data_IF_638717188706
#
_entry.id   IF_638717188706
#
_cell.length_a   1.000
_cell.length_b   1.000
_cell.length_c   1.000
_cell.angle_alpha   90.00
_cell.angle_beta   90.00
_cell.angle_gamma   90.00
#
_symmetry.space_group_name_H-M   'P 1'
#
loop_
_entity.id
_entity.type
_entity.pdbx_description
1 polymer ?
#
# COMPACT_ATOMS: atom_id res chain seq x y z
N UNK A 1 92.49 42.53 -16.71
CA UNK A 1 91.33 43.13 -17.28
C UNK A 1 90.34 41.88 -16.79
N UNK A 2 89.28 43.01 -16.87
CA UNK A 2 87.82 42.81 -16.36
C UNK A 2 87.19 41.24 -16.92
N UNK A 3 87.12 40.44 -16.25
CA UNK A 3 85.27 40.16 -16.59
C UNK A 3 84.93 39.26 -15.61
N UNK A 4 83.23 39.69 -14.75
CA UNK A 4 82.04 39.71 -13.86
C UNK A 4 81.79 38.16 -13.95
N UNK A 5 81.76 37.32 -13.25
CA UNK A 5 80.42 36.38 -13.23
C UNK A 5 79.71 36.47 -12.00
N UNK A 6 78.15 36.70 -11.84
CA UNK A 6 77.09 36.90 -10.70
C UNK A 6 77.23 35.34 -10.65
N UNK A 7 77.22 34.96 -9.39
CA UNK A 7 76.78 33.61 -9.09
C UNK A 7 75.32 33.62 -8.90
N UNK A 8 74.61 32.89 -9.87
CA UNK A 8 73.21 32.34 -9.90
C UNK A 8 73.16 31.79 -8.59
N UNK A 9 72.56 32.60 -7.51
CA UNK A 9 71.56 32.14 -6.56
C UNK A 9 70.39 31.59 -7.20
N UNK A 10 70.41 29.55 -7.61
CA UNK A 10 69.30 28.96 -7.25
C UNK A 10 68.97 28.50 -6.10
N UNK A 11 67.78 29.59 -5.65
CA UNK A 11 67.15 29.18 -4.50
C UNK A 11 66.07 28.05 -5.23
N UNK A 12 66.84 26.86 -4.30
CA UNK A 12 66.00 25.74 -3.93
C UNK A 12 64.92 26.01 -2.97
N UNK A 13 63.62 25.90 -3.51
CA UNK A 13 62.29 26.06 -2.32
C UNK A 13 62.92 24.19 -2.09
N UNK A 14 63.72 24.53 -0.97
CA UNK A 14 63.62 22.96 -0.33
C UNK A 14 62.21 22.99 0.46
N UNK A 15 61.18 22.09 -0.35
CA UNK A 15 60.08 21.81 0.53
C UNK A 15 60.47 20.65 1.92
N UNK A 16 60.34 21.16 2.72
CA UNK A 16 61.16 20.81 4.40
C UNK A 16 59.63 20.64 4.88
N UNK A 17 58.92 20.64 4.75
CA UNK A 17 56.99 20.20 5.13
C UNK A 17 57.47 17.69 5.06
N UNK A 18 57.23 17.64 5.62
CA UNK A 18 56.85 15.94 6.26
C UNK A 18 56.08 15.79 4.77
N UNK A 19 56.75 14.68 3.81
CA UNK A 19 55.74 13.89 3.06
C UNK A 19 54.02 13.95 3.34
N UNK A 20 53.25 14.02 2.70
CA UNK A 20 52.30 13.49 2.90
C UNK A 20 51.83 12.02 3.28
N UNK A 21 51.29 11.47 4.00
CA UNK A 21 51.82 9.49 4.59
C UNK A 21 50.48 9.47 5.47
N UNK A 22 49.93 8.32 5.03
CA UNK A 22 48.41 8.53 6.14
C UNK A 22 47.33 8.93 5.14
N UNK A 23 45.85 9.17 6.27
CA UNK A 23 44.90 9.10 5.94
C UNK A 23 45.05 11.01 6.39
N UNK A 24 44.13 11.70 5.80
CA UNK A 24 44.07 13.42 5.89
C UNK A 24 44.43 13.61 7.49
N UNK A 25 43.43 12.91 8.41
CA UNK A 25 43.83 12.92 10.08
C UNK A 25 45.07 12.92 10.46
N UNK A 26 45.66 11.58 10.03
CA UNK A 26 46.84 11.02 10.37
C UNK A 26 48.36 12.49 10.07
N UNK A 27 47.84 12.82 8.72
CA UNK A 27 48.57 14.04 8.58
C UNK A 27 48.72 14.89 8.91
N UNK A 28 47.52 15.45 8.88
CA UNK A 28 46.89 16.42 10.33
C UNK A 28 47.66 16.96 11.38
N UNK A 29 47.83 15.31 11.82
CA UNK A 29 48.64 15.29 13.55
C UNK A 29 49.72 15.59 13.42
N UNK A 30 50.76 14.89 12.43
CA UNK A 30 52.01 14.36 11.71
C UNK A 30 52.65 16.16 11.44
N UNK A 31 52.12 16.91 11.14
CA UNK A 31 52.27 18.25 10.85
C UNK A 31 52.07 19.13 11.62
N UNK A 32 51.32 18.92 13.02
CA UNK A 32 51.22 19.38 14.07
C UNK A 32 52.14 19.53 15.02
N UNK A 33 52.96 17.89 15.28
CA UNK A 33 54.27 17.36 15.91
C UNK A 33 55.01 18.31 15.12
N UNK A 34 54.92 18.18 13.84
CA UNK A 34 56.46 18.73 12.94
C UNK A 34 56.36 20.33 13.28
N UNK A 35 55.56 20.87 13.51
CA UNK A 35 55.12 22.96 13.86
C UNK A 35 55.41 22.42 15.15
N UNK A 36 55.44 21.97 16.29
CA UNK A 36 55.18 21.73 17.31
C UNK A 36 57.31 22.06 18.03
N UNK A 37 57.34 20.95 17.16
CA UNK A 37 59.04 20.43 16.66
C UNK A 37 59.75 21.50 16.11
N UNK A 38 59.40 22.02 15.24
CA UNK A 38 59.67 23.50 14.63
C UNK A 38 59.98 24.55 15.64
N UNK A 39 58.65 25.21 16.33
CA UNK A 39 58.73 26.35 17.18
C UNK A 39 59.77 25.79 18.41
N UNK A 40 59.97 24.69 19.13
CA UNK A 40 61.28 24.42 19.69
C UNK A 40 62.49 24.98 19.49
N UNK A 41 62.87 24.47 18.32
CA UNK A 41 63.97 24.19 17.35
C UNK A 41 64.20 26.05 17.06
N UNK A 42 63.23 27.05 17.43
CA UNK A 42 63.44 28.33 16.80
C UNK A 42 63.33 28.16 15.51
N UNK A 43 62.65 27.42 14.73
CA UNK A 43 62.65 27.23 12.82
C UNK A 43 61.55 27.88 12.54
N UNK A 44 61.45 29.09 13.05
CA UNK A 44 59.94 29.60 12.58
C UNK A 44 59.01 29.98 11.35
N UNK A 45 60.06 29.79 10.19
CA UNK A 45 59.67 29.54 9.01
C UNK A 45 59.15 28.25 8.43
N UNK A 46 59.96 27.49 8.96
CA UNK A 46 59.14 26.18 8.75
C UNK A 46 58.26 25.72 9.55
N UNK A 47 57.96 26.35 10.82
CA UNK A 47 56.82 26.50 11.75
C UNK A 47 55.19 27.37 10.94
N UNK A 48 55.62 28.27 10.38
CA UNK A 48 54.58 29.12 9.60
C UNK A 48 54.25 28.58 8.26
N UNK A 49 54.86 27.79 7.73
CA UNK A 49 54.51 27.14 6.89
C UNK A 49 54.29 25.36 6.85
N UNK A 50 54.24 25.23 8.21
CA UNK A 50 53.30 24.25 8.59
C UNK A 50 52.07 24.26 9.13
N UNK A 51 51.99 25.58 9.85
CA UNK A 51 50.74 26.43 10.25
C UNK A 51 49.75 26.76 8.85
N UNK A 52 50.13 27.18 8.26
CA UNK A 52 49.46 27.51 6.88
C UNK A 52 48.69 26.35 5.84
N UNK A 53 49.89 25.08 6.02
CA UNK A 53 49.33 23.65 5.17
C UNK A 53 48.52 22.89 6.36
N UNK A 54 48.44 23.32 7.54
CA UNK A 54 47.38 22.65 8.42
C UNK A 54 45.77 23.03 8.52
N UNK A 55 46.16 24.81 7.98
CA UNK A 55 44.79 25.46 8.01
C UNK A 55 44.42 24.77 6.58
N UNK A 56 45.30 25.05 5.41
CA UNK A 56 44.71 24.04 4.27
C UNK A 56 44.11 22.45 4.36
N UNK A 57 44.78 21.68 5.08
CA UNK A 57 44.39 20.63 5.35
C UNK A 57 42.84 20.20 6.61
N UNK A 58 43.15 20.92 7.24
CA UNK A 58 41.73 21.17 8.30
C UNK A 58 40.38 21.51 7.47
N UNK A 59 40.33 22.60 6.41
CA UNK A 59 39.47 22.80 5.55
C UNK A 59 39.04 22.05 4.24
N UNK A 60 40.01 21.24 4.16
CA UNK A 60 39.85 20.00 2.77
C UNK A 60 39.29 19.07 3.60
N UNK A 61 39.62 18.60 5.36
CA UNK A 61 38.86 17.68 5.78
C UNK A 61 37.40 18.31 5.99
N UNK A 62 37.52 19.15 6.99
CA UNK A 62 35.79 19.61 6.73
C UNK A 62 35.45 19.39 5.45
N UNK A 63 35.46 19.87 4.80
CA UNK A 63 34.91 19.69 2.94
C UNK A 63 34.48 18.36 2.95
N UNK A 64 35.60 17.25 3.06
CA UNK A 64 35.60 16.26 3.07
C UNK A 64 34.29 15.49 3.81
N UNK A 65 33.91 15.63 4.89
CA UNK A 65 33.18 15.21 6.23
C UNK A 65 31.89 15.90 5.90
N UNK A 66 31.81 17.23 5.70
CA UNK A 66 30.27 17.87 5.13
C UNK A 66 29.85 17.06 3.82
N UNK A 67 30.77 16.33 2.61
CA UNK A 67 30.30 15.59 1.55
C UNK A 67 30.11 14.13 2.06
N UNK A 68 30.76 13.78 2.72
CA UNK A 68 30.43 12.21 3.13
C UNK A 68 28.97 12.21 4.19
N UNK A 69 29.11 13.16 4.65
CA UNK A 69 27.69 13.15 5.46
C UNK A 69 26.50 13.54 4.94
N UNK A 70 26.60 14.20 3.79
CA UNK A 70 25.56 14.52 2.41
C UNK A 70 25.31 13.00 1.73
N UNK A 71 26.15 12.40 1.59
CA UNK A 71 25.90 11.35 0.33
C UNK A 71 25.44 9.91 1.56
N UNK A 72 26.15 10.17 2.68
CA UNK A 72 25.29 9.04 3.58
C UNK A 72 24.17 9.19 3.76
N UNK A 73 23.17 11.07 3.92
CA UNK A 73 22.26 11.10 4.33
C UNK A 73 21.21 10.66 3.06
N UNK A 74 21.93 10.85 1.90
CA UNK A 74 21.09 10.85 0.97
C UNK A 74 21.10 9.36 0.59
N UNK A 75 21.51 8.43 0.45
CA UNK A 75 21.85 6.41 0.95
C UNK A 75 20.78 6.46 1.32
N UNK A 76 20.50 7.07 2.81
CA UNK A 76 19.73 6.59 3.84
C UNK A 76 17.96 6.90 3.54
N UNK A 77 18.05 8.13 2.83
CA UNK A 77 16.75 8.40 2.43
C UNK A 77 16.49 7.81 1.38
N UNK A 78 17.36 7.21 0.50
CA UNK A 78 16.91 6.32 -0.82
C UNK A 78 16.55 4.58 -0.21
N UNK A 79 17.21 4.15 0.83
CA UNK A 79 17.15 3.05 1.49
C UNK A 79 15.51 3.08 1.73
N UNK A 80 15.21 4.24 2.53
CA UNK A 80 13.73 4.45 3.07
C UNK A 80 12.93 4.32 1.65
N UNK A 81 13.43 5.20 1.11
CA UNK A 81 12.22 5.17 0.26
C UNK A 81 11.94 4.16 -0.80
N UNK A 82 12.94 2.65 -0.96
CA UNK A 82 13.01 2.00 -1.62
C UNK A 82 12.19 1.07 -0.79
N UNK A 83 12.25 0.60 0.51
CA UNK A 83 12.20 0.41 1.57
C UNK A 83 10.09 0.54 1.48
N UNK A 84 10.32 1.90 1.80
CA UNK A 84 8.69 2.04 1.57
C UNK A 84 8.02 1.22 -0.02
N UNK A 85 8.93 2.04 -0.97
CA UNK A 85 7.67 1.72 -2.46
C UNK A 85 7.68 -0.07 -2.45
N UNK A 86 8.59 -0.79 -1.98
CA UNK A 86 8.52 -2.44 -1.66
C UNK A 86 7.01 -2.88 -0.94
N UNK A 87 7.39 -2.28 0.31
CA UNK A 87 5.69 -2.50 1.43
C UNK A 87 4.73 -2.02 0.49
N UNK A 88 4.79 -0.94 -0.16
CA UNK A 88 3.41 -0.12 -0.84
C UNK A 88 3.18 -1.40 -2.05
N UNK A 89 3.92 -1.85 -2.54
CA UNK A 89 3.79 -2.86 -3.69
C UNK A 89 3.02 -3.95 -3.01
N UNK A 90 3.85 -4.55 -2.04
CA UNK A 90 3.14 -5.94 -1.41
C UNK A 90 2.15 -5.47 -0.85
N UNK A 91 1.71 -4.53 -0.35
CA UNK A 91 0.43 -4.31 0.11
C UNK A 91 -1.13 -3.92 -1.17
N UNK A 92 -0.40 -4.00 -2.06
CA UNK A 92 -1.26 -3.32 -3.30
C UNK A 92 -1.60 -4.75 -3.65
N UNK A 93 -0.65 -5.82 -4.15
CA UNK A 93 -0.33 -7.25 -4.61
C UNK A 93 -1.35 -7.79 -3.65
N UNK A 94 -1.03 -7.81 -2.50
CA UNK A 94 -2.14 -8.71 -1.02
C UNK A 94 -3.59 -8.25 -1.84
N UNK A 95 -3.50 -7.09 -1.34
CA UNK A 95 -5.35 -6.31 -1.40
C UNK A 95 -5.93 -7.00 -2.91
N UNK A 96 -5.27 -6.87 -4.17
CA UNK A 96 -5.48 -6.89 -5.29
C UNK A 96 -6.26 -8.57 -5.06
N UNK A 97 -5.00 -9.48 -4.87
CA UNK A 97 -5.30 -11.02 -4.56
C UNK A 97 -6.88 -11.02 -3.71
N UNK A 98 -6.50 -10.75 -2.47
CA UNK A 98 -7.62 -10.70 -1.83
C UNK A 98 -9.00 -10.25 -2.21
N UNK A 99 -9.00 -9.28 -2.73
CA UNK A 99 -10.68 -8.70 -3.59
C UNK A 99 -11.17 -9.62 -4.43
N UNK A 100 -10.00 -10.31 -5.50
CA UNK A 100 -9.89 -11.09 -6.76
C UNK A 100 -10.99 -12.23 -5.56
N UNK A 101 -10.10 -13.14 -4.89
CA UNK A 101 -10.47 -13.97 -4.05
C UNK A 101 -11.82 -13.89 -3.30
N UNK A 102 -12.05 -12.43 -2.79
CA UNK A 102 -13.63 -12.38 -2.48
C UNK A 102 -14.47 -12.22 -3.31
N UNK A 103 -14.50 -11.83 -4.94
CA UNK A 103 -15.12 -11.95 -5.63
C UNK A 103 -15.59 -13.05 -6.60
N UNK A 104 -14.44 -13.81 -6.39
CA UNK A 104 -14.55 -14.94 -6.99
C UNK A 104 -15.24 -16.37 -6.31
N UNK A 105 -15.13 -16.33 -4.98
CA UNK A 105 -15.98 -16.89 -4.04
C UNK A 105 -17.52 -16.38 -3.10
N UNK A 106 -17.93 -15.37 -3.81
CA UNK A 106 -19.41 -14.52 -3.50
C UNK A 106 -19.96 -15.10 -5.28
N UNK A 107 -19.25 -15.25 -6.11
CA UNK A 107 -19.87 -15.79 -7.44
C UNK A 107 -20.04 -16.71 -7.49
N UNK A 108 -19.31 -17.69 -7.16
CA UNK A 108 -19.12 -18.82 -6.74
C UNK A 108 -20.58 -19.40 -5.43
N UNK A 109 -20.84 -18.80 -4.59
CA UNK A 109 -22.23 -18.79 -4.03
C UNK A 109 -23.15 -18.64 -4.62
N UNK A 110 -23.20 -17.53 -5.42
CA UNK A 110 -24.10 -16.92 -6.20
C UNK A 110 -24.72 -18.09 -7.22
N UNK A 111 -23.67 -18.62 -7.95
CA UNK A 111 -24.09 -19.74 -8.74
C UNK A 111 -24.44 -20.64 -8.08
N UNK A 112 -24.19 -21.75 -6.82
CA UNK A 112 -24.76 -22.32 -6.23
C UNK A 112 -26.02 -22.22 -5.70
N UNK A 113 -26.39 -20.96 -5.50
CA UNK A 113 -27.51 -20.49 -5.31
C UNK A 113 -28.30 -20.47 -6.12
N UNK A 114 -27.78 -20.25 -7.15
CA UNK A 114 -28.77 -20.26 -8.82
C UNK A 114 -29.26 -21.52 -9.12
N UNK A 115 -28.13 -22.64 -9.22
CA UNK A 115 -28.41 -24.04 -9.85
C UNK A 115 -28.99 -24.48 -8.26
N UNK A 116 -29.34 -24.43 -7.33
CA UNK A 116 -30.38 -24.88 -6.05
C UNK A 116 -31.73 -23.97 -6.59
N UNK A 117 -31.64 -23.03 -6.78
CA UNK A 117 -33.14 -22.29 -7.20
C UNK A 117 -33.73 -23.61 -8.44
N UNK A 118 -32.95 -23.80 -9.34
CA UNK A 118 -33.18 -24.78 -10.71
C UNK A 118 -34.08 -25.44 -10.14
N UNK A 119 -33.00 -26.79 -9.07
CA UNK A 119 -33.41 -28.16 -8.64
C UNK A 119 -34.30 -28.06 -8.30
N UNK A 120 -35.06 -26.83 -7.21
CA UNK A 120 -35.67 -26.16 -6.65
C UNK A 120 -37.15 -26.71 -7.39
N UNK A 121 -37.27 -25.38 -8.18
CA UNK A 121 -38.13 -25.22 -9.53
C UNK A 121 -38.92 -26.20 -10.11
N UNK A 122 -37.56 -27.34 -10.34
CA UNK A 122 -37.96 -28.53 -11.38
C UNK A 122 -38.21 -29.32 -9.91
N UNK A 123 -38.43 -30.00 -9.08
CA UNK A 123 -38.78 -30.67 -8.13
C UNK A 123 -39.95 -30.37 -7.56
N UNK A 124 -40.41 -28.60 -7.45
CA UNK A 124 -41.74 -28.66 -7.03
C UNK A 124 -42.32 -28.53 -8.16
N UNK A 125 -42.55 -28.44 -9.77
CA UNK A 125 -42.54 -28.71 -10.93
C UNK A 125 -43.84 -29.48 -10.71
N UNK A 126 -42.35 -30.80 -10.51
CA UNK A 126 -42.93 -32.24 -10.66
C UNK A 126 -43.82 -32.39 -9.66
N UNK A 127 -43.58 -32.47 -8.42
CA UNK A 127 -44.48 -32.51 -7.02
C UNK A 127 -46.20 -31.68 -7.44
N UNK A 128 -46.18 -30.32 -8.24
CA UNK A 128 -47.20 -30.06 -8.50
C UNK A 128 -48.16 -30.48 -9.46
N UNK A 129 -47.51 -31.24 -10.28
CA UNK A 129 -47.96 -31.79 -11.62
C UNK A 129 -48.80 -33.22 -11.21
N UNK A 130 -47.56 -34.15 -10.20
CA UNK A 130 -48.15 -35.22 -9.59
C UNK A 130 -49.36 -35.09 -8.60
N UNK A 131 -49.36 -34.34 -7.25
CA UNK A 131 -50.22 -33.73 -6.47
C UNK A 131 -51.63 -33.37 -6.83
N UNK A 132 -51.52 -32.28 -7.87
CA UNK A 132 -53.02 -32.01 -8.38
C UNK A 132 -53.42 -32.80 -9.06
N UNK A 133 -54.91 -33.44 -8.75
CA UNK A 133 -55.54 -34.25 -9.63
C UNK A 133 -55.87 -33.76 -11.18
N UNK A 134 -55.89 -34.58 -12.41
CA UNK A 134 -55.52 -34.21 -13.26
C UNK A 134 -57.36 -34.34 -13.58
N UNK A 135 -57.94 -34.90 -13.22
CA UNK A 135 -59.36 -34.64 -13.11
C UNK A 135 -60.45 -34.45 -12.19
N UNK A 136 -61.13 -33.89 -12.74
CA UNK A 136 -62.24 -33.69 -11.44
C UNK A 136 -62.79 -34.41 -10.71
N UNK A 137 -63.64 -34.23 -10.04
CA UNK A 137 -64.86 -35.39 -9.48
C UNK A 137 -65.82 -35.14 -9.59
N UNK A 138 -66.97 -35.92 -10.24
CA UNK A 138 -68.02 -35.97 -10.92
C UNK A 138 -69.11 -34.99 -10.06
N UNK A 139 -69.58 -33.98 -10.37
CA UNK A 139 -70.83 -33.35 -9.95
C UNK A 139 -71.70 -33.60 -9.47
N UNK A 140 -72.67 -33.16 -8.66
CA UNK A 140 -73.99 -33.99 -8.32
C UNK A 140 -74.74 -33.91 -9.56
N UNK A 141 -74.99 -33.06 -10.58
CA UNK A 141 -75.62 -32.82 -11.63
C UNK A 141 -75.17 -34.19 -12.64
N UNK A 142 -74.14 -34.63 -12.90
CA UNK A 142 -73.19 -35.44 -13.74
C UNK A 142 -73.77 -36.53 -13.25
N UNK A 143 -73.99 -37.00 -11.75
CA UNK A 143 -74.46 -38.31 -11.09
C UNK A 143 -75.57 -38.41 -11.55
N UNK A 144 -76.29 -37.52 -11.24
CA UNK A 144 -77.90 -37.26 -11.70
C UNK A 144 -78.39 -37.56 -13.22
N UNK A 145 -77.54 -37.06 -14.17
CA UNK A 145 -78.08 -37.19 -15.78
C UNK A 145 -77.58 -38.94 -15.81
N UNK A 146 -76.41 -39.48 -15.39
CA UNK A 146 -76.07 -40.84 -15.35
C UNK A 146 -76.92 -41.53 -14.90
N UNK A 147 -77.75 -41.50 -13.40
CA UNK A 147 -78.66 -42.27 -13.41
C UNK A 147 -80.10 -41.83 -14.29
N UNK A 148 -80.33 -40.84 -14.58
CA UNK A 148 -81.50 -40.63 -15.40
C UNK A 148 -81.59 -41.50 -16.72
N UNK A 149 -79.86 -41.36 -17.21
CA UNK A 149 -79.80 -42.30 -18.76
C UNK A 149 -79.59 -43.95 -18.29
N UNK A 150 -79.37 -44.06 -17.20
CA UNK A 150 -79.16 -45.84 -16.79
C UNK A 150 -80.67 -45.98 -16.46
N UNK A 151 -81.45 -45.27 -16.15
CA UNK A 151 -83.38 -45.87 -15.76
C UNK A 151 -83.99 -45.63 -16.83
N UNK A 152 -83.60 -44.90 -18.35
CA UNK A 152 -83.98 -44.89 -19.17
C UNK A 152 -83.68 -46.01 -20.23
N UNK A 153 -82.62 -46.38 -20.04
CA UNK A 153 -82.20 -47.31 -20.84
C UNK A 153 -83.01 -48.66 -20.49
N UNK A 154 -82.77 -49.13 -19.19
CA UNK A 154 -83.56 -49.98 -18.18
C UNK A 154 -85.28 -49.98 -19.02
N UNK A 155 -85.65 -48.38 -19.20
CA UNK A 155 -86.97 -48.80 -19.79
C UNK A 155 -86.89 -48.81 -21.32
N UNK A 156 -85.89 -49.23 -21.93
CA UNK A 156 -85.82 -49.27 -23.33
C UNK A 156 -86.13 -48.15 -23.73
N UNK A 157 -86.15 -46.83 -23.46
CA UNK A 157 -86.29 -45.75 -24.15
C UNK A 157 -85.11 -44.88 -24.65
N UNK A 158 -84.53 -45.67 -25.54
CA UNK A 158 -83.61 -45.54 -26.19
C UNK A 158 -82.81 -44.31 -26.59
N UNK A 159 -83.74 -43.72 -27.43
CA UNK A 159 -83.96 -42.09 -27.91
C UNK A 159 -84.00 -40.82 -27.02
N UNK A 160 -84.20 -41.06 -25.54
CA UNK A 160 -84.12 -40.12 -24.69
C UNK A 160 -82.95 -40.28 -23.72
N UNK A 161 -82.63 -41.58 -23.76
CA UNK A 161 -81.33 -42.31 -23.21
C UNK A 161 -79.75 -41.80 -23.89
N UNK A 162 -80.28 -41.80 -25.46
CA UNK A 162 -79.05 -41.06 -26.28
C UNK A 162 -79.23 -39.75 -26.34
N UNK A 163 -80.09 -38.36 -25.95
CA UNK A 163 -80.12 -37.38 -25.57
C UNK A 163 -79.62 -36.59 -24.61
N UNK A 164 -79.84 -37.93 -23.66
CA UNK A 164 -78.89 -37.86 -21.67
C UNK A 164 -77.59 -37.65 -22.14
N UNK A 165 -77.25 -38.81 -22.67
CA UNK A 165 -76.13 -39.32 -23.12
C UNK A 165 -74.92 -38.05 -23.98
N UNK A 166 -75.54 -37.44 -24.72
CA UNK A 166 -74.84 -36.41 -25.09
C UNK A 166 -74.92 -35.30 -24.42
N UNK A 167 -75.84 -35.03 -23.73
CA UNK A 167 -76.04 -33.99 -22.62
C UNK A 167 -74.70 -34.06 -21.20
N UNK A 168 -74.53 -35.46 -20.93
CA UNK A 168 -73.32 -36.01 -19.85
C UNK A 168 -72.16 -35.36 -20.77
N UNK A 169 -71.88 -36.25 -21.60
CA UNK A 169 -70.51 -35.90 -22.98
C UNK A 169 -70.42 -34.37 -22.80
N UNK A 170 -71.01 -33.15 -23.34
CA UNK A 170 -71.11 -31.81 -22.92
C UNK A 170 -71.08 -31.27 -21.83
N UNK A 171 -71.30 -31.84 -20.86
CA UNK A 171 -71.63 -31.11 -19.15
C UNK A 171 -69.71 -31.62 -18.68
N UNK A 172 -69.69 -32.81 -18.81
CA UNK A 172 -68.37 -33.69 -18.64
C UNK A 172 -67.33 -32.95 -19.52
N UNK A 173 -67.32 -32.38 -21.17
CA UNK A 173 -66.19 -31.54 -21.73
C UNK A 173 -66.27 -30.20 -20.85
N UNK A 174 -67.11 -29.28 -20.43
CA UNK A 174 -67.13 -28.32 -20.29
C UNK A 174 -66.34 -28.39 -18.51
N UNK A 175 -67.03 -29.19 -17.66
CA UNK A 175 -66.27 -29.24 -16.61
C UNK A 175 -64.73 -29.48 -16.79
N UNK A 176 -64.40 -30.80 -17.05
CA UNK A 176 -63.07 -31.16 -17.15
C UNK A 176 -62.10 -29.64 -18.01
N UNK A 177 -62.71 -28.69 -18.80
CA UNK A 177 -62.30 -27.77 -19.54
C UNK A 177 -62.13 -26.43 -18.10
N UNK A 178 -63.05 -26.20 -17.51
CA UNK A 178 -63.31 -25.58 -16.25
C UNK A 178 -61.95 -25.95 -15.44
N UNK A 179 -61.58 -27.23 -14.91
CA UNK A 179 -60.97 -27.80 -14.08
C UNK A 179 -59.77 -27.87 -14.66
N UNK A 180 -59.56 -27.83 -15.54
CA UNK A 180 -57.81 -27.51 -16.24
C UNK A 180 -57.49 -26.58 -16.16
N UNK A 181 -58.09 -25.52 -16.79
CA UNK A 181 -57.82 -24.07 -16.26
C UNK A 181 -57.61 -23.70 -14.77
N UNK A 182 -58.15 -24.31 -14.11
CA UNK A 182 -58.26 -23.77 -12.32
C UNK A 182 -57.01 -24.49 -12.16
N UNK A 183 -56.95 -25.37 -12.57
CA UNK A 183 -55.60 -26.51 -12.42
C UNK A 183 -54.30 -25.55 -12.64
N UNK A 184 -54.21 -25.63 -13.63
CA UNK A 184 -53.28 -24.87 -14.68
C UNK A 184 -52.88 -23.88 -14.05
N UNK A 185 -54.10 -22.65 -13.32
CA UNK A 185 -53.78 -21.05 -12.51
C UNK A 185 -53.11 -21.32 -11.24
N UNK A 186 -53.75 -22.61 -10.37
CA UNK A 186 -53.64 -22.70 -9.31
C UNK A 186 -51.62 -23.19 -9.41
N UNK A 187 -51.12 -23.96 -10.38
CA UNK A 187 -49.92 -24.77 -10.30
C UNK A 187 -48.97 -23.10 -10.44
N UNK A 188 -49.38 -22.36 -11.89
CA UNK A 188 -48.95 -21.08 -12.11
C UNK A 188 -48.86 -19.82 -10.92
N UNK A 189 -49.70 -20.20 -9.82
CA UNK A 189 -49.61 -19.24 -8.96
C UNK A 189 -48.34 -20.08 -8.00
N UNK A 190 -48.39 -20.99 -7.57
CA UNK A 190 -47.41 -21.63 -6.65
C UNK A 190 -46.00 -21.37 -7.09
N UNK A 191 -45.76 -21.81 -8.61
CA UNK A 191 -44.70 -21.38 -9.04
C UNK A 191 -43.88 -20.02 -9.10
N UNK A 192 -45.18 -19.13 -9.15
CA UNK A 192 -44.86 -17.69 -8.88
C UNK A 192 -44.38 -16.91 -7.74
N UNK A 193 -44.68 -17.65 -6.84
CA UNK A 193 -44.77 -17.41 -5.41
C UNK A 193 -43.22 -18.00 -4.41
N UNK A 194 -43.07 -18.92 -5.12
CA UNK A 194 -41.75 -20.32 -5.52
C UNK A 194 -40.59 -19.18 -5.81
N UNK A 195 -40.72 -18.28 -7.25
CA UNK A 195 -40.31 -17.34 -7.63
C UNK A 195 -39.66 -16.10 -7.19
N UNK A 196 -40.92 -16.02 -6.03
CA UNK A 196 -40.67 -14.92 -5.57
C UNK A 196 -39.58 -14.84 -4.43
N UNK A 197 -39.64 -16.13 -3.47
CA UNK A 197 -39.07 -16.16 -2.86
C UNK A 197 -37.35 -16.06 -3.06
N UNK A 198 -37.52 -17.27 -4.38
CA UNK A 198 -35.89 -17.13 -4.84
C UNK A 198 -35.18 -15.74 -5.31
N UNK A 199 -35.92 -14.44 -5.87
CA UNK A 199 -35.36 -13.58 -5.91
C UNK A 199 -35.42 -12.39 -4.82
N UNK A 200 -36.00 -12.67 -3.79
CA UNK A 200 -35.96 -12.23 -2.73
C UNK A 200 -34.38 -12.60 -2.28
N UNK A 201 -34.35 -13.56 -1.93
CA UNK A 201 -32.97 -14.12 -1.69
C UNK A 201 -31.90 -14.11 -2.44
N UNK A 202 -32.07 -13.51 -3.66
CA UNK A 202 -30.98 -13.28 -4.45
C UNK A 202 -30.14 -11.60 -4.39
N UNK A 203 -31.86 -11.23 -4.09
CA UNK A 203 -31.46 -9.78 -3.79
C UNK A 203 -30.62 -9.34 -2.35
N UNK A 204 -31.22 -10.06 -1.47
CA UNK A 204 -30.32 -9.93 0.07
C UNK A 204 -28.82 -10.94 -0.21
N UNK A 205 -28.69 -11.92 -1.06
CA UNK A 205 -27.31 -12.05 -1.48
C UNK A 205 -26.59 -10.85 -2.12
N UNK A 206 -26.96 -10.66 -3.04
CA UNK A 206 -25.79 -9.88 -3.82
C UNK A 206 -26.43 -7.85 -2.96
N UNK A 207 -27.21 -8.43 -2.53
CA UNK A 207 -27.04 -6.74 -1.18
C UNK A 207 -25.74 -7.11 -0.20
N UNK A 208 -25.82 -8.27 0.24
CA UNK A 208 -24.49 -8.90 0.78
C UNK A 208 -23.36 -8.75 0.50
N UNK A 209 -23.27 -9.19 -0.67
CA UNK A 209 -21.84 -9.27 -2.02
C UNK A 209 -21.30 -7.29 -1.48
N UNK A 210 -22.17 -7.01 -2.12
CA UNK A 210 -22.05 -5.19 -2.82
C UNK A 210 -21.53 -4.45 -1.16
N UNK A 211 -22.16 -5.16 -0.26
CA UNK A 211 -21.66 -4.31 1.30
C UNK A 211 -20.47 -4.96 1.73
N UNK A 212 -20.25 -6.06 1.61
CA UNK A 212 -19.02 -6.46 1.80
C UNK A 212 -17.59 -6.52 0.96
N UNK A 213 -17.98 -5.99 -0.49
CA UNK A 213 -16.93 -5.62 -1.33
C UNK A 213 -16.74 -4.05 -0.74
N UNK A 214 -17.83 -2.91 -0.45
CA UNK A 214 -17.95 -1.89 0.00
C UNK A 214 -16.48 -1.46 1.34
N UNK A 215 -17.11 -2.48 2.28
CA UNK A 215 -16.22 -2.90 3.21
C UNK A 215 -15.12 -3.56 3.46
N UNK A 216 -14.24 -4.33 2.47
CA UNK A 216 -13.01 -4.63 1.91
C UNK A 216 -12.34 -3.23 1.44
N UNK A 217 -12.71 -2.58 0.32
CA UNK A 217 -12.48 -1.01 -0.18
C UNK A 217 -12.23 -0.53 0.94
N UNK A 218 -13.35 -0.22 1.88
CA UNK A 218 -12.86 0.93 3.13
C UNK A 218 -11.84 0.32 3.73
N UNK A 219 -11.77 -0.76 4.65
CA UNK A 219 -10.73 -1.51 5.08
C UNK A 219 -9.42 -0.95 4.47
N UNK A 220 -9.03 -1.79 3.34
CA UNK A 220 -8.21 -1.24 2.43
C UNK A 220 -7.97 0.45 1.97
N UNK A 221 -8.61 0.91 2.38
CA UNK A 221 -8.48 2.32 2.28
C UNK A 221 -7.84 2.92 3.59
N UNK A 222 -8.35 2.46 4.52
CA UNK A 222 -7.50 2.73 6.08
C UNK A 222 -6.39 1.95 6.65
N UNK A 223 -5.94 0.94 5.86
CA UNK A 223 -5.01 0.35 5.80
C UNK A 223 -3.50 1.29 4.88
N UNK A 224 -3.91 1.52 3.83
CA UNK A 224 -2.98 2.50 3.27
C UNK A 224 -2.95 3.50 4.19
N UNK A 225 -3.81 4.20 4.38
CA UNK A 225 -3.42 5.58 5.50
C UNK A 225 -2.79 5.56 6.09
N UNK A 226 -2.61 4.02 7.35
CA UNK A 226 -1.55 3.86 8.21
C UNK A 226 0.14 3.20 7.80
N UNK A 227 -0.25 3.06 6.53
CA UNK A 227 0.80 2.56 5.92
C UNK A 227 1.59 4.20 5.63
N UNK A 228 0.99 4.58 4.94
CA UNK A 228 1.62 6.29 4.44
C UNK A 228 2.27 7.31 5.91
N UNK A 229 1.13 7.12 6.50
CA UNK A 229 1.50 7.59 7.80
C UNK A 229 3.00 7.41 8.48
N UNK A 230 3.30 5.94 8.42
CA UNK A 230 4.54 5.11 8.90
C UNK A 230 5.61 6.17 8.25
N UNK A 231 5.48 6.14 6.95
CA UNK A 231 5.81 6.22 6.33
C UNK A 231 6.52 7.43 6.48
N UNK A 232 5.47 8.75 6.67
CA UNK A 232 5.78 9.76 6.59
C UNK A 232 6.09 10.11 8.00
N UNK A 233 5.84 9.27 9.15
CA UNK A 233 6.67 9.54 10.48
C UNK A 233 8.25 9.00 10.22
N UNK A 234 8.47 8.16 9.78
CA UNK A 234 9.60 7.56 9.20
C UNK A 234 10.93 8.39 8.68
N UNK A 235 10.23 9.16 7.85
CA UNK A 235 10.52 10.03 7.22
C UNK A 235 10.98 11.30 8.23
N UNK A 236 9.79 11.58 8.60
CA UNK A 236 10.62 12.95 9.54
C UNK A 236 11.58 13.13 10.90
N UNK A 237 11.12 11.37 10.86
CA UNK A 237 12.53 10.53 12.06
C UNK A 237 13.99 11.37 11.45
N UNK A 238 13.73 10.63 10.19
CA UNK A 238 15.39 10.79 9.60
C UNK A 238 15.82 11.88 9.26
N UNK A 239 14.45 12.98 8.63
CA UNK A 239 14.96 14.31 8.51
C UNK A 239 15.38 14.70 9.43
N UNK A 240 14.86 15.26 11.04
CA UNK A 240 15.15 15.43 12.20
C UNK A 240 16.56 15.11 12.74
N UNK A 241 17.23 13.21 12.92
CA UNK A 241 18.10 13.02 12.98
C UNK A 241 19.56 14.08 12.14
N UNK A 242 19.35 13.90 10.60
CA UNK A 242 20.17 14.35 10.03
C UNK A 242 20.60 16.11 10.22
N UNK A 243 19.08 16.28 9.91
CA UNK A 243 18.82 18.19 11.18
C UNK A 243 20.19 18.51 11.59
N UNK A 244 19.37 17.60 13.14
CA UNK A 244 20.68 17.32 14.01
C UNK A 244 21.94 17.17 14.49
N UNK A 245 22.34 16.45 13.31
CA UNK A 245 23.86 15.75 12.83
C UNK A 245 24.96 16.99 12.07
N UNK A 246 23.97 17.60 11.51
CA UNK A 246 24.64 18.78 10.50
C UNK A 246 24.92 19.87 11.08
N UNK A 247 23.87 20.33 12.35
CA UNK A 247 23.65 20.80 13.35
C UNK A 247 25.27 20.79 14.37
N UNK A 248 25.64 19.81 14.52
CA UNK A 248 26.42 19.12 15.77
C UNK A 248 27.57 19.14 14.88
N UNK A 249 27.84 18.55 13.48
CA UNK A 249 29.21 18.90 12.36
C UNK A 249 29.41 20.33 12.61
N UNK A 250 28.32 21.13 12.13
CA UNK A 250 28.79 22.70 12.20
C UNK A 250 29.24 23.28 13.84
N UNK A 251 29.03 22.75 14.68
CA UNK A 251 29.55 23.60 15.91
C UNK A 251 30.57 22.71 16.47
N UNK A 252 31.06 21.43 15.57
CA UNK A 252 32.08 20.93 15.70
C UNK A 252 33.43 22.25 15.25
N UNK A 253 33.25 21.98 13.79
CA UNK A 253 34.08 22.87 13.08
C UNK A 253 33.94 24.53 13.73
N UNK A 254 33.02 25.29 13.61
CA UNK A 254 33.22 26.19 14.94
C UNK A 254 33.98 26.63 16.22
N UNK A 255 33.69 25.27 16.73
CA UNK A 255 34.33 25.20 18.03
C UNK A 255 36.19 25.36 17.82
N UNK A 256 36.51 24.52 16.63
CA UNK A 256 37.74 24.42 16.53
C UNK A 256 38.24 25.59 15.74
N UNK A 257 37.48 26.45 15.27
CA UNK A 257 38.03 27.79 14.29
C UNK A 257 37.97 28.43 15.84
N UNK A 258 37.17 28.71 16.91
CA UNK A 258 37.52 29.79 17.68
C UNK A 258 38.75 29.19 18.49
N UNK A 259 39.00 27.97 18.87
CA UNK A 259 40.03 27.96 20.11
C UNK A 259 41.76 27.89 19.26
N UNK A 260 41.27 28.06 17.40
CA UNK A 260 42.05 28.72 16.67
C UNK A 260 42.76 30.38 16.87
N UNK A 261 41.57 31.42 16.83
CA UNK A 261 41.53 32.69 16.95
C UNK A 261 41.84 33.25 18.40
N UNK A 262 41.87 32.06 18.97
CA UNK A 262 41.96 32.83 20.34
C UNK A 262 43.73 32.42 21.20
N UNK A 263 44.39 31.51 20.26
CA UNK A 263 45.53 31.01 20.28
C UNK A 263 46.31 32.20 19.78
N UNK A 264 45.69 32.41 18.13
CA UNK A 264 46.25 33.62 18.26
C UNK A 264 46.63 35.20 18.63
N UNK A 265 45.35 35.28 19.33
CA UNK A 265 45.11 36.42 19.75
C UNK A 265 46.17 36.58 21.04
N UNK A 266 46.30 35.35 21.97
CA UNK A 266 47.60 35.10 22.64
C UNK A 266 48.91 35.52 22.39
N UNK A 267 49.17 34.69 21.11
CA UNK A 267 50.55 35.07 20.93
C UNK A 267 50.82 36.06 20.27
N UNK A 268 49.65 37.11 19.92
CA UNK A 268 50.05 38.68 19.42
C UNK A 268 49.94 39.44 20.57
N UNK A 269 49.36 39.15 21.71
CA UNK A 269 49.39 39.88 23.06
C UNK A 269 50.83 39.51 23.31
N UNK A 270 51.03 38.37 23.78
CA UNK A 270 52.91 38.66 23.64
C UNK A 270 53.33 39.03 23.00
N UNK A 271 53.58 39.03 21.50
CA UNK A 271 54.55 39.84 20.85
C UNK A 271 54.28 41.58 21.30
N UNK A 272 52.67 41.84 21.79
CA UNK A 272 52.89 43.28 22.10
C UNK A 272 53.32 43.32 23.34
N UNK A 273 53.42 42.82 24.08
CA UNK A 273 54.39 43.13 25.58
C UNK A 273 56.09 42.89 25.45
N UNK A 274 56.31 41.92 24.61
CA UNK A 274 57.89 41.79 24.16
C UNK A 274 58.29 43.33 23.56
N UNK A 275 57.40 44.29 22.68
CA UNK A 275 57.95 44.91 21.95
C UNK A 275 58.19 46.42 23.01
N UNK A 276 57.09 46.60 24.39
CA UNK A 276 57.14 47.20 25.30
C UNK A 276 58.07 47.51 26.00
N UNK A 277 58.29 46.15 26.74
CA UNK A 277 59.83 46.03 26.96
C UNK A 277 61.16 46.45 26.70
N UNK A 278 61.47 46.58 25.22
CA UNK A 278 62.16 47.06 24.57
C UNK A 278 61.91 48.51 24.52
N UNK A 279 61.26 48.95 24.72
CA UNK A 279 61.22 50.62 24.78
C UNK A 279 61.81 50.82 25.86
N UNK A 280 61.85 50.62 26.90
CA UNK A 280 62.38 51.27 27.99
C UNK A 280 64.38 50.97 28.00
N UNK A 281 64.74 50.25 27.21
CA UNK A 281 66.44 49.92 27.10
C UNK A 281 66.61 51.00 26.07
N UNK A 282 66.95 52.35 26.55
CA UNK A 282 67.42 52.87 25.68
C UNK A 282 68.15 54.26 26.91
#
# INVERSE_FOLDING_TARGET
>A
MSTFQRPTSSRKNTNTLPPQQGDLEEYIQILYDHQKSCEKAGKYLEADQAKKRLAELKKELDQKNKVDVKDRHCSEKQEIEKAHLDEFNQFNTFWDEKMVEFDQEAQKVKEQTLQRHEDELRQFSDELENSIPVKPKDSAELLALRKTEEQLAKQENYMEAHLIQQKILNQERDELEKWTVGRQQKIRNLITQLRQKQINELNALTQRILSGQEEQRKIRSQELEKLLQKYQNVRKELESQQVQEITRLDKSCKTQSIMQQSRMNQSRMQQSYAKDENQYIR
#
